data_IF_347662997272
#
_entry.id   IF_347662997272
#
_cell.length_a   1.000
_cell.length_b   1.000
_cell.length_c   1.000
_cell.angle_alpha   90.00
_cell.angle_beta   90.00
_cell.angle_gamma   90.00
#
_symmetry.space_group_name_H-M   'P 1'
#
loop_
_entity.id
_entity.type
_entity.pdbx_description
1 polymer ?
#
# COMPACT_ATOMS: atom_id res chain seq x y z
N UNK A 1 -2.26 9.41 -14.60
CA UNK A 1 -2.48 7.71 -14.42
C UNK A 1 -3.98 7.73 -14.15
N UNK A 2 -5.33 7.77 -15.16
CA UNK A 2 -6.25 7.44 -14.38
C UNK A 2 -6.58 5.66 -14.11
N UNK A 3 -7.04 5.54 -13.12
CA UNK A 3 -7.12 3.99 -11.93
C UNK A 3 -8.44 3.75 -13.11
N UNK A 4 -8.54 2.44 -13.08
CA UNK A 4 -8.89 2.08 -13.42
C UNK A 4 -10.23 1.10 -11.97
N UNK A 5 -9.53 0.98 -11.03
CA UNK A 5 -10.12 -0.49 -10.32
C UNK A 5 -10.73 0.79 -8.91
N UNK A 6 -9.87 2.45 -8.94
CA UNK A 6 -10.79 3.49 -8.09
C UNK A 6 -11.14 4.37 -8.67
N UNK A 7 -12.16 5.30 -7.75
CA UNK A 7 -11.92 6.59 -8.19
C UNK A 7 -10.88 7.44 -8.62
N UNK A 8 -10.67 8.33 -9.16
CA UNK A 8 -9.84 8.81 -9.78
C UNK A 8 -9.26 10.00 -8.42
N UNK A 9 -10.20 10.26 -7.66
CA UNK A 9 -10.06 11.23 -6.72
C UNK A 9 -9.67 10.66 -5.59
N UNK A 10 -9.67 9.27 -4.93
CA UNK A 10 -9.19 8.80 -4.44
C UNK A 10 -7.85 8.48 -4.38
N UNK A 11 -7.42 7.90 -5.98
CA UNK A 11 -5.92 7.86 -6.16
C UNK A 11 -5.63 8.77 -5.83
N UNK A 12 -5.56 10.03 -6.00
CA UNK A 12 -5.05 11.22 -6.09
C UNK A 12 -5.26 11.46 -4.80
N UNK A 13 -5.78 11.25 -3.59
CA UNK A 13 -6.18 11.29 -2.37
C UNK A 13 -4.58 10.32 -1.66
N UNK A 14 -4.53 9.27 -1.83
CA UNK A 14 -4.09 8.43 -1.90
C UNK A 14 -2.17 8.53 -2.33
N UNK A 15 -2.35 8.94 -2.84
CA UNK A 15 -0.90 9.61 -3.48
C UNK A 15 -0.49 10.67 -3.14
N UNK A 16 -1.46 11.47 -2.72
CA UNK A 16 -0.97 12.78 -1.80
C UNK A 16 -0.96 12.17 -0.18
N UNK A 17 -1.51 11.30 0.04
CA UNK A 17 -0.90 10.57 1.20
C UNK A 17 0.89 10.27 1.58
N UNK A 18 0.67 9.23 0.50
CA UNK A 18 1.69 9.41 0.34
C UNK A 18 3.03 10.01 0.34
N UNK A 19 2.87 11.13 -0.73
CA UNK A 19 3.63 12.37 -0.99
C UNK A 19 4.30 13.24 -0.03
N UNK A 20 2.94 13.50 0.92
CA UNK A 20 2.70 13.93 2.03
C UNK A 20 3.92 13.67 3.43
N UNK A 21 4.00 12.19 3.34
CA UNK A 21 4.48 11.96 4.45
C UNK A 21 6.22 11.34 4.08
N UNK A 22 6.31 11.11 2.78
CA UNK A 22 7.53 10.83 2.08
C UNK A 22 8.32 11.80 1.46
N UNK A 23 8.06 12.92 0.53
CA UNK A 23 8.44 13.69 0.31
C UNK A 23 9.18 13.14 -0.65
N UNK A 24 10.13 13.14 -1.39
CA UNK A 24 10.95 12.94 -2.37
C UNK A 24 11.43 11.54 -2.79
N UNK A 25 11.40 10.62 -1.32
CA UNK A 25 11.80 9.48 -1.01
C UNK A 25 10.58 8.54 -1.74
N UNK A 26 9.46 9.12 -1.72
CA UNK A 26 8.50 8.25 -2.91
C UNK A 26 9.30 7.70 -4.12
N UNK A 27 8.93 5.79 -4.01
CA UNK A 27 9.33 5.55 -5.53
C UNK A 27 8.18 5.52 -6.27
N UNK A 28 7.27 4.65 -5.40
CA UNK A 28 6.05 4.31 -6.18
C UNK A 28 4.85 4.01 -5.31
N UNK A 29 3.57 4.13 -5.44
CA UNK A 29 2.38 3.78 -4.89
C UNK A 29 1.28 2.91 -6.09
N UNK A 30 1.26 1.72 -5.30
CA UNK A 30 0.18 0.41 -6.52
C UNK A 30 -0.66 -0.02 -5.77
N UNK A 31 -2.31 0.72 -5.63
CA UNK A 31 -3.43 -0.13 -5.43
C UNK A 31 -3.55 -1.24 -6.08
N UNK A 32 -3.88 -2.07 -4.86
CA UNK A 32 -4.21 -3.82 -5.63
C UNK A 32 -5.49 -4.12 -4.77
N UNK A 33 -6.03 -5.27 -5.39
CA UNK A 33 -7.57 -5.81 -4.52
C UNK A 33 -6.99 -7.47 -4.97
N UNK A 34 -7.90 -8.36 -4.76
CA UNK A 34 -7.56 -9.83 -4.83
C UNK A 34 -7.11 -10.35 -6.51
N UNK A 35 -7.55 -9.48 -7.67
CA UNK A 35 -7.44 -9.91 -8.60
C UNK A 35 -6.78 -8.51 -9.67
N UNK A 36 -6.69 -8.03 -9.18
CA UNK A 36 -5.88 -6.77 -9.77
C UNK A 36 -4.91 -6.11 -9.30
N UNK A 37 -4.20 -4.88 -9.82
CA UNK A 37 -4.20 -3.94 -8.97
C UNK A 37 -3.61 -2.40 -10.12
N UNK A 38 -3.75 -1.73 -9.66
CA UNK A 38 -3.31 -0.46 -10.49
C UNK A 38 -2.39 0.57 -9.71
N UNK A 39 -0.93 1.31 -10.97
CA UNK A 39 -0.13 1.75 -10.33
C UNK A 39 -0.64 3.09 -10.21
N UNK A 40 -0.85 3.88 -9.09
CA UNK A 40 -0.81 5.04 -9.02
C UNK A 40 -0.34 6.30 -9.44
N UNK A 41 1.57 5.99 -9.26
CA UNK A 41 2.25 6.79 -9.27
C UNK A 41 3.64 5.80 -9.30
N UNK A 42 4.35 6.58 -10.18
CA UNK A 42 5.82 5.90 -10.25
C UNK A 42 6.94 6.97 -10.73
N UNK A 43 7.61 7.05 -9.33
CA UNK A 43 8.84 8.03 -9.56
C UNK A 43 9.67 7.99 -10.94
N UNK A 44 9.95 9.13 -12.27
CA UNK A 44 10.04 9.45 -13.09
C UNK A 44 11.86 8.65 -13.71
N UNK A 45 12.65 8.37 -12.77
CA UNK A 45 13.70 7.59 -12.78
C UNK A 45 13.96 6.15 -12.97
N UNK A 46 12.57 5.73 -12.82
CA UNK A 46 11.73 3.83 -12.18
C UNK A 46 11.67 3.90 -13.39
N UNK A 47 11.88 2.79 -13.90
CA UNK A 47 11.05 1.66 -14.71
C UNK A 47 9.68 1.16 -13.94
N UNK A 48 8.74 1.14 -14.84
CA UNK A 48 7.57 0.30 -14.48
C UNK A 48 8.14 -1.52 -14.12
N UNK A 49 8.10 -1.28 -12.47
CA UNK A 49 8.88 -2.57 -12.48
C UNK A 49 8.08 -4.18 -13.26
N UNK A 50 8.95 -4.67 -13.52
CA UNK A 50 8.49 -5.71 -14.52
C UNK A 50 7.26 -6.75 -13.25
N UNK A 51 7.83 -7.32 -12.31
CA UNK A 51 7.24 -8.31 -11.50
C UNK A 51 6.18 -7.67 -10.68
N UNK A 52 5.26 -6.84 -10.44
CA UNK A 52 4.49 -6.03 -9.87
C UNK A 52 2.82 -6.98 -10.00
N UNK A 53 2.78 -7.77 -11.13
CA UNK A 53 1.90 -8.41 -10.97
C UNK A 53 2.15 -9.97 -9.94
N UNK A 54 3.37 -10.93 -10.73
CA UNK A 54 3.95 -11.77 -9.75
C UNK A 54 3.84 -11.20 -7.96
N UNK A 55 4.33 -10.19 -7.67
CA UNK A 55 4.08 -9.40 -6.53
C UNK A 55 3.31 -9.41 -5.78
N UNK A 56 2.31 -8.80 -6.25
CA UNK A 56 0.68 -8.72 -5.50
C UNK A 56 0.08 -9.65 -5.60
N UNK A 57 0.54 -10.44 -6.46
CA UNK A 57 -0.63 -12.19 -6.37
C UNK A 57 0.15 -13.05 -5.03
N UNK A 58 1.72 -12.89 -5.24
CA UNK A 58 2.50 -13.68 -3.74
C UNK A 58 1.38 -12.69 -2.82
N UNK A 59 2.07 -11.15 -2.50
CA UNK A 59 1.48 -10.67 -1.13
C UNK A 59 0.11 -10.56 -0.80
N UNK A 60 -0.96 -11.22 -1.49
CA UNK A 60 -2.12 -11.35 -1.22
C UNK A 60 -2.29 -12.32 -0.24
N UNK A 61 -2.19 -13.76 -0.80
CA UNK A 61 -2.24 -14.79 -0.22
C UNK A 61 -1.67 -14.58 1.06
N UNK A 62 0.01 -14.19 1.35
CA UNK A 62 0.57 -14.35 2.49
C UNK A 62 -0.46 -13.08 3.35
N UNK A 63 -0.59 -12.55 2.69
CA UNK A 63 -1.13 -11.50 4.34
C UNK A 63 -2.33 -11.99 4.58
N UNK A 64 -3.68 -12.95 3.84
CA UNK A 64 -4.84 -13.20 4.18
C UNK A 64 -4.56 -14.20 5.40
N UNK A 65 -3.56 -15.01 5.13
CA UNK A 65 -3.03 -16.08 5.96
C UNK A 65 -2.18 -15.85 7.54
N UNK A 66 -0.98 -14.09 7.49
CA UNK A 66 -0.90 -13.38 7.81
C UNK A 66 -1.95 -12.97 9.21
N UNK A 67 -3.15 -12.33 8.88
CA UNK A 67 -3.75 -11.48 9.30
C UNK A 67 -4.38 -12.46 10.10
N UNK A 68 -4.83 -13.32 9.37
CA UNK A 68 -5.97 -14.38 10.33
C UNK A 68 -5.07 -15.27 11.77
N UNK A 69 -3.72 -15.70 11.83
CA UNK A 69 -2.31 -15.72 12.20
C UNK A 69 -2.25 -14.84 13.18
N UNK A 70 -2.31 -14.13 13.11
CA UNK A 70 -2.34 -13.02 14.10
C UNK A 70 -3.85 -12.60 14.72
N UNK A 71 -4.92 -13.02 14.43
CA UNK A 71 -5.82 -12.25 15.13
C UNK A 71 -6.36 -12.47 16.79
N UNK A 72 -5.54 -13.40 17.62
CA UNK A 72 -5.13 -13.52 18.79
C UNK A 72 -3.94 -13.41 19.46
N UNK A 73 -3.22 -12.93 18.81
CA UNK A 73 -1.92 -12.24 18.85
C UNK A 73 -2.15 -11.16 20.39
N UNK A 74 -1.27 -11.57 21.20
CA UNK A 74 -1.09 -10.13 22.53
C UNK A 74 -0.51 -8.95 22.03
N UNK A 75 0.13 -8.89 21.01
CA UNK A 75 0.27 -7.88 20.06
C UNK A 75 -0.66 -7.04 19.45
N UNK A 76 -2.10 -7.24 19.62
CA UNK A 76 -3.28 -6.81 19.23
C UNK A 76 -3.42 -7.05 17.69
N UNK A 77 -4.30 -6.21 16.85
CA UNK A 77 -4.87 -6.53 15.57
C UNK A 77 -3.53 -5.87 14.40
N UNK A 78 -3.18 -6.90 13.63
CA UNK A 78 -2.52 -6.88 12.44
C UNK A 78 -2.49 -5.40 11.61
N UNK A 79 -1.93 -4.12 11.89
CA UNK A 79 -1.42 -2.72 10.95
C UNK A 79 -1.34 -2.76 9.33
N UNK A 80 0.19 -3.17 9.55
CA UNK A 80 0.49 -2.87 8.46
C UNK A 80 2.13 -3.70 8.49
N UNK A 81 2.72 -4.06 7.87
CA UNK A 81 4.03 -4.55 7.09
C UNK A 81 4.94 -3.78 6.89
N UNK A 82 6.54 -3.39 6.91
CA UNK A 82 7.68 -3.01 6.35
C UNK A 82 8.34 -3.92 5.92
N UNK A 83 8.81 -4.03 4.46
CA UNK A 83 10.27 -5.05 4.31
C UNK A 83 11.27 -4.23 4.09
N UNK A 84 12.54 -4.85 4.17
CA UNK A 84 13.69 -3.62 3.52
C UNK A 84 13.88 -4.45 2.61
N UNK A 85 14.52 -3.54 1.82
CA UNK A 85 15.67 -4.49 0.63
C UNK A 85 16.69 -3.43 0.59
N UNK A 86 18.05 -4.16 -0.48
CA UNK A 86 19.18 -3.31 -0.25
C UNK A 86 18.78 -2.17 -0.82
N UNK A 87 17.60 -1.89 -1.73
CA UNK A 87 17.87 -0.46 -2.05
C UNK A 87 16.91 0.39 -2.24
N UNK A 88 16.40 -0.25 -0.51
CA UNK A 88 14.45 0.68 -0.15
C UNK A 88 14.21 -0.04 0.49
N UNK A 89 12.75 0.47 0.86
CA UNK A 89 11.75 -0.34 1.71
C UNK A 89 10.43 -0.53 0.71
N UNK A 90 9.61 -1.27 1.35
CA UNK A 90 8.26 -2.06 0.78
C UNK A 90 7.39 -1.66 1.79
N UNK A 91 6.61 -0.65 2.23
CA UNK A 91 5.23 -0.69 2.88
C UNK A 91 3.92 -1.50 2.22
N UNK A 92 3.40 -2.03 3.44
CA UNK A 92 1.87 -2.56 2.91
C UNK A 92 1.48 -2.05 4.00
N UNK A 93 0.25 -1.62 3.01
CA UNK A 93 -1.39 -1.31 4.34
C UNK A 93 -2.67 -1.88 3.46
N UNK A 94 -3.99 -2.65 4.23
CA UNK A 94 -4.29 -2.80 3.49
C UNK A 94 -5.48 -3.11 4.69
N UNK A 95 -6.84 -2.86 4.06
CA UNK A 95 -8.42 -3.39 4.35
C UNK A 95 -9.19 -4.06 3.58
N UNK A 96 -9.82 -4.71 4.36
CA UNK A 96 -10.88 -6.03 3.48
C UNK A 96 -10.23 -6.71 2.72
N UNK A 97 -10.39 -6.26 1.65
CA UNK A 97 -10.46 -6.66 0.08
C UNK A 97 -9.53 -6.08 -0.34
N UNK A 98 -8.65 -4.71 -0.68
CA UNK A 98 -7.88 -4.24 -0.99
C UNK A 98 -6.53 -3.85 -0.15
N UNK A 99 -5.57 -2.69 -1.14
CA UNK A 99 -4.23 -2.26 0.18
C UNK A 99 -3.88 -1.49 -0.62
N UNK A 100 -2.70 -0.99 -0.37
CA UNK A 100 -1.94 -0.43 -1.13
C UNK A 100 -0.43 -0.30 -0.44
N UNK A 101 0.38 -1.14 -2.08
CA UNK A 101 1.91 -0.75 -1.57
C UNK A 101 2.38 0.69 -2.08
N UNK A 102 3.59 0.87 -1.43
CA UNK A 102 4.39 2.09 -1.42
C UNK A 102 5.76 1.64 -1.02
N UNK A 103 6.84 1.89 -2.00
CA UNK A 103 7.88 1.64 -2.23
C UNK A 103 8.60 2.94 -2.06
N UNK A 104 10.02 3.19 -1.26
CA UNK A 104 10.32 4.34 -0.88
C UNK A 104 12.09 4.13 -0.45
N UNK A 105 12.69 5.30 -0.91
CA UNK A 105 14.47 5.23 -0.18
C UNK A 105 14.70 4.96 0.90
N UNK A 106 14.39 5.56 2.24
CA UNK A 106 14.27 5.35 3.81
C UNK A 106 13.47 6.48 4.62
N UNK A 107 12.77 5.81 5.36
CA UNK A 107 12.02 6.52 6.34
C UNK A 107 12.09 6.29 7.74
N UNK A 108 11.83 7.19 8.74
CA UNK A 108 11.69 6.64 10.07
C UNK A 108 10.47 5.68 9.90
N UNK A 109 10.69 5.26 11.52
CA UNK A 109 9.45 4.21 11.43
C UNK A 109 8.42 5.17 11.84
N UNK A 110 8.45 6.13 12.20
CA UNK A 110 6.76 6.98 12.72
C UNK A 110 6.06 7.25 11.27
N UNK A 111 7.06 7.95 9.97
CA UNK A 111 6.57 7.36 9.21
C UNK A 111 5.70 6.89 8.42
N UNK A 112 6.10 5.10 8.64
CA UNK A 112 5.29 4.28 8.07
C UNK A 112 4.33 4.02 9.00
N UNK A 113 4.35 4.30 10.17
CA UNK A 113 2.64 4.36 11.27
C UNK A 113 2.03 5.81 10.41
N UNK A 114 2.22 6.83 10.52
CA UNK A 114 1.36 7.66 9.64
C UNK A 114 0.94 7.15 8.41
N UNK A 115 1.71 6.96 7.36
CA UNK A 115 1.36 6.75 6.42
C UNK A 115 0.19 5.50 6.35
N UNK A 116 0.44 4.66 7.24
CA UNK A 116 0.00 3.30 6.99
C UNK A 116 -1.69 3.85 7.63
N UNK A 117 -1.90 4.65 8.61
CA UNK A 117 -3.10 4.71 9.52
C UNK A 117 -3.94 5.53 8.24
N UNK A 118 -3.13 6.50 7.78
CA UNK A 118 -4.13 7.26 6.86
C UNK A 118 -4.72 6.74 5.75
N UNK A 119 -3.49 5.59 5.04
CA UNK A 119 -3.95 4.90 4.17
C UNK A 119 -5.38 3.81 4.39
N UNK A 120 -5.03 3.13 5.57
CA UNK A 120 -6.07 2.02 6.17
C UNK A 120 -7.42 3.10 5.88
N UNK A 121 -7.47 4.53 6.57
CA UNK A 121 -8.51 4.99 6.81
C UNK A 121 -9.38 5.50 5.52
N UNK A 122 -8.35 5.85 4.60
CA UNK A 122 -8.72 6.15 3.09
C UNK A 122 -9.32 4.72 2.34
N UNK A 123 -8.92 3.75 3.02
CA UNK A 123 -9.61 2.56 2.46
C UNK A 123 -10.90 1.61 3.07
N UNK A 124 -10.90 2.66 4.09
CA UNK A 124 -12.01 2.10 4.99
C UNK A 124 -13.40 2.79 4.54
N UNK A 125 -13.09 3.86 4.58
CA UNK A 125 -14.31 4.98 3.98
C UNK A 125 -14.48 4.49 2.76
N UNK A 126 -13.88 4.62 1.71
CA UNK A 126 -13.98 3.53 0.46
C UNK A 126 -14.96 2.58 0.32
N UNK A 127 -14.64 1.23 1.16
CA UNK A 127 -15.07 0.25 1.11
C UNK A 127 -16.59 0.58 1.56
N UNK A 128 -17.29 1.43 2.62
CA UNK A 128 -18.24 2.60 2.91
C UNK A 128 -18.94 2.61 1.84
N UNK A 129 -18.58 3.66 1.20
CA UNK A 129 -18.99 3.95 0.07
C UNK A 129 -19.09 3.05 -1.32
N UNK A 130 -18.56 1.92 -1.20
CA UNK A 130 -18.38 0.77 -2.59
C UNK A 130 -19.69 0.13 -2.41
N UNK A 131 -20.41 0.18 -0.99
CA UNK A 131 -21.57 -0.40 -0.73
C UNK A 131 -23.17 -0.44 -0.68
#
# INVERSE_FOLDING_TARGET
MESNLLPDELAEEIVTVARTATGDSLRSVTYFTRSDFDQLYLRGDLEQDADLNTFVGHEWRGFKDTRNAYQSSELGDYRFTVRAFDNGYLLRTTHERAGVLITTDGLSMQSYEEIADAIEKLLAEHDVHAR
#
